data_IF_585539148257
#
_entry.id   IF_585539148257
#
_cell.length_a   1.000
_cell.length_b   1.000
_cell.length_c   1.000
_cell.angle_alpha   90.00
_cell.angle_beta   90.00
_cell.angle_gamma   90.00
#
_symmetry.space_group_name_H-M   'P 1'
#
loop_
_entity.id
_entity.type
_entity.pdbx_description
1 polymer ?
#
# COMPACT_ATOMS: atom_id res chain seq x y z
N UNK A 1 11.00 -2.30 0.05
CA UNK A 1 10.02 -1.18 0.95
C UNK A 1 11.40 -0.78 2.04
N UNK A 2 11.26 -1.01 2.82
CA UNK A 2 11.86 -0.48 4.45
C UNK A 2 13.01 0.40 4.00
N UNK A 3 14.23 -0.18 2.79
CA UNK A 3 15.33 0.10 2.62
C UNK A 3 15.24 1.51 1.80
N UNK A 4 14.59 1.47 1.05
CA UNK A 4 13.41 2.71 0.15
C UNK A 4 12.87 3.91 1.03
N UNK A 5 12.14 3.36 2.05
CA UNK A 5 11.34 4.29 3.18
C UNK A 5 12.44 5.03 3.64
N UNK A 6 13.49 4.09 4.31
CA UNK A 6 14.83 5.04 5.03
C UNK A 6 15.78 5.59 4.26
N UNK A 7 16.12 5.39 3.30
CA UNK A 7 16.70 6.20 2.16
C UNK A 7 15.55 7.51 2.30
N UNK A 8 14.68 7.65 1.53
CA UNK A 8 13.93 8.76 1.65
C UNK A 8 13.81 9.85 2.62
N UNK A 9 13.35 9.34 3.71
CA UNK A 9 13.84 9.85 5.15
C UNK A 9 14.66 10.27 5.48
N UNK A 10 15.55 9.43 5.55
CA UNK A 10 17.30 10.30 5.43
C UNK A 10 17.55 11.70 4.59
N UNK A 11 16.86 11.30 3.50
CA UNK A 11 17.32 12.30 1.95
C UNK A 11 16.38 13.54 2.49
N UNK A 12 14.84 13.25 3.35
CA UNK A 12 14.38 13.78 3.37
C UNK A 12 14.64 15.16 4.71
N UNK A 13 15.33 14.55 5.74
CA UNK A 13 15.96 14.98 6.59
C UNK A 13 17.02 16.00 6.87
N UNK A 14 17.76 15.38 5.49
CA UNK A 14 18.71 16.09 4.97
C UNK A 14 18.22 17.66 4.25
N UNK A 15 17.40 17.74 3.79
CA UNK A 15 16.70 18.62 2.61
C UNK A 15 16.35 19.89 4.24
N UNK A 16 15.74 19.32 4.94
CA UNK A 16 15.05 20.20 6.15
C UNK A 16 16.39 20.53 6.99
N UNK A 17 17.75 19.99 7.04
CA UNK A 17 18.56 20.62 7.77
C UNK A 17 19.71 21.32 7.21
N UNK A 18 19.50 20.90 5.65
CA UNK A 18 19.94 21.90 4.95
C UNK A 18 19.65 23.62 4.05
N UNK A 19 17.70 23.07 4.64
CA UNK A 19 17.20 24.29 4.50
C UNK A 19 17.14 25.17 5.19
N UNK A 20 17.30 24.70 6.54
CA UNK A 20 17.26 25.81 8.20
C UNK A 20 18.89 25.80 8.48
N UNK A 21 20.19 25.69 7.43
CA UNK A 21 21.61 25.99 7.73
C UNK A 21 22.07 25.76 8.79
N UNK A 22 21.66 24.76 9.22
CA UNK A 22 21.71 23.79 10.60
C UNK A 22 23.48 22.91 10.50
N UNK A 23 23.92 23.64 11.41
CA UNK A 23 25.43 23.04 11.61
C UNK A 23 25.59 21.52 11.57
N UNK A 24 24.63 20.58 10.96
CA UNK A 24 24.04 19.33 11.02
C UNK A 24 24.35 18.77 9.41
N UNK A 25 24.46 20.42 8.60
CA UNK A 25 24.91 19.75 7.24
C UNK A 25 26.22 18.80 6.90
N UNK A 26 26.22 17.97 6.83
CA UNK A 26 27.29 16.99 6.29
C UNK A 26 27.01 16.40 5.06
N UNK A 27 27.63 16.12 3.84
CA UNK A 27 27.97 15.68 2.52
C UNK A 27 27.94 14.86 2.76
N UNK A 28 28.50 13.73 3.59
CA UNK A 28 28.18 12.05 3.92
C UNK A 28 26.70 11.96 4.04
N UNK A 29 26.08 12.77 4.99
CA UNK A 29 24.79 12.21 4.95
C UNK A 29 23.69 12.21 3.82
N UNK A 30 24.35 13.21 2.71
CA UNK A 30 23.40 13.41 1.60
C UNK A 30 23.78 11.99 0.88
N UNK A 31 25.21 11.72 0.79
CA UNK A 31 25.83 10.59 0.17
C UNK A 31 25.40 8.90 0.55
N UNK A 32 24.69 9.17 2.27
CA UNK A 32 24.27 7.85 2.26
C UNK A 32 22.83 8.01 2.36
N UNK A 33 22.06 9.10 2.19
CA UNK A 33 20.65 8.77 1.68
C UNK A 33 20.60 8.56 0.45
N UNK A 34 21.14 9.14 -0.52
CA UNK A 34 21.08 8.80 -1.87
C UNK A 34 21.46 7.92 -1.99
N UNK A 35 23.07 6.76 -1.58
CA UNK A 35 23.12 5.39 -2.20
C UNK A 35 21.98 4.24 -1.58
N UNK A 36 21.45 4.43 -0.19
CA UNK A 36 20.66 4.01 0.68
C UNK A 36 18.65 4.05 -0.46
N UNK A 37 18.85 5.02 -0.70
CA UNK A 37 17.80 5.25 -1.86
C UNK A 37 17.74 4.38 -3.02
N UNK A 38 18.87 4.67 -3.62
CA UNK A 38 19.56 4.28 -5.03
C UNK A 38 19.73 2.62 -5.00
N UNK A 39 19.64 2.08 -4.03
CA UNK A 39 19.74 0.50 -4.09
C UNK A 39 18.26 0.26 -3.23
N UNK A 40 17.42 0.72 -2.49
CA UNK A 40 16.57 0.27 -2.13
C UNK A 40 15.18 0.31 -2.73
N UNK A 41 15.47 1.83 -3.68
CA UNK A 41 14.19 1.96 -4.52
C UNK A 41 13.70 1.19 -5.92
N UNK A 42 14.87 1.15 -6.78
CA UNK A 42 15.05 -0.11 -7.80
C UNK A 42 14.50 -1.79 -7.32
N UNK A 43 15.28 -2.26 -5.95
CA UNK A 43 14.92 -3.29 -5.68
C UNK A 43 13.61 -3.71 -5.36
N UNK A 44 13.06 -2.46 -4.75
CA UNK A 44 11.80 -2.38 -4.20
C UNK A 44 10.85 -2.13 -5.43
N UNK A 45 11.16 -1.60 -6.60
CA UNK A 45 9.92 -1.22 -7.99
C UNK A 45 10.05 -2.97 -8.69
N UNK A 46 11.53 -3.54 -8.92
CA UNK A 46 11.52 -4.43 -9.22
C UNK A 46 10.19 -5.38 -8.80
N UNK A 47 10.62 -5.85 -7.34
CA UNK A 47 9.74 -7.13 -6.67
C UNK A 47 8.40 -6.72 -6.39
N UNK A 48 7.73 -5.68 -6.61
CA UNK A 48 6.39 -4.82 -6.18
C UNK A 48 6.14 -4.53 -7.84
N UNK A 49 6.57 -4.20 -8.74
CA UNK A 49 5.93 -3.57 -9.97
C UNK A 49 5.45 -5.15 -10.58
N UNK A 50 6.11 -5.92 -10.88
CA UNK A 50 5.20 -7.52 -11.61
C UNK A 50 4.14 -7.75 -10.55
N UNK A 51 4.63 -8.07 -9.54
CA UNK A 51 3.33 -8.56 -8.52
C UNK A 51 1.91 -7.42 -8.31
N UNK A 52 2.41 -6.35 -8.47
CA UNK A 52 0.86 -5.25 -8.91
C UNK A 52 0.74 -5.43 -10.39
N UNK A 53 1.03 -5.28 -10.95
CA UNK A 53 0.64 -5.18 -12.60
C UNK A 53 -0.25 -7.30 -12.88
N UNK A 54 0.53 -8.24 -12.24
CA UNK A 54 -0.26 -9.20 -12.20
C UNK A 54 -1.25 -9.40 -11.57
N UNK A 55 -1.52 -8.39 -10.40
CA UNK A 55 -2.76 -8.55 -9.29
C UNK A 55 -4.09 -7.95 -10.26
N UNK A 56 -3.89 -6.93 -11.15
CA UNK A 56 -4.04 -5.79 -11.70
C UNK A 56 -4.92 -6.73 -13.47
N UNK A 57 -4.33 -7.19 -13.83
CA UNK A 57 -5.00 -8.47 -14.97
C UNK A 57 -6.28 -8.46 -14.61
N UNK A 58 -6.37 -8.85 -15.77
CA UNK A 58 -8.11 -9.67 -15.92
C UNK A 58 -7.58 -11.13 -16.24
N UNK A 59 -6.57 -11.86 -16.53
CA UNK A 59 -6.78 -13.29 -16.64
C UNK A 59 -6.70 -13.54 -15.06
N UNK A 60 -7.26 -15.14 -15.54
CA UNK A 60 -7.05 -16.43 -14.66
C UNK A 60 -5.90 -16.38 -13.58
N UNK A 61 -4.44 -15.90 -13.95
CA UNK A 61 -3.55 -16.00 -13.09
C UNK A 61 -3.55 -14.96 -12.25
N UNK A 62 -4.38 -13.81 -12.69
CA UNK A 62 -4.56 -12.92 -11.68
C UNK A 62 -5.37 -12.91 -10.38
N UNK A 63 -6.36 -13.89 -10.22
CA UNK A 63 -7.24 -14.02 -9.27
C UNK A 63 -5.95 -14.88 -8.30
N UNK A 64 -5.10 -16.21 -8.93
CA UNK A 64 -4.08 -16.68 -7.63
C UNK A 64 -3.36 -16.15 -7.60
N UNK A 65 -2.86 -14.85 -7.96
CA UNK A 65 -1.79 -13.53 -7.55
C UNK A 65 -2.40 -12.46 -6.43
N UNK A 66 -3.89 -12.47 -6.53
CA UNK A 66 -4.67 -11.61 -5.51
C UNK A 66 -4.74 -12.79 -4.59
N UNK A 67 -4.91 -13.74 -4.52
CA UNK A 67 -4.88 -15.02 -3.37
C UNK A 67 -3.94 -15.39 -2.86
N UNK A 68 -2.77 -14.80 -3.15
CA UNK A 68 -0.85 -14.86 -2.59
C UNK A 68 -0.56 -14.58 -0.96
N UNK A 69 -0.66 -15.29 -0.92
CA UNK A 69 -0.50 -15.09 0.98
C UNK A 69 0.42 -14.25 1.45
N UNK A 70 1.62 -14.66 0.59
CA UNK A 70 3.02 -13.92 0.41
C UNK A 70 1.91 -12.02 0.12
N UNK A 71 1.49 -11.94 -0.71
CA UNK A 71 1.18 -10.41 -0.76
C UNK A 71 0.23 -9.82 -0.19
N UNK A 72 -0.49 -10.73 0.19
CA UNK A 72 -1.40 -10.54 1.97
C UNK A 72 -0.35 -10.23 3.08
N UNK A 73 0.47 -11.04 3.39
CA UNK A 73 1.21 -10.67 4.84
C UNK A 73 1.63 -9.36 4.02
N UNK A 74 2.53 -9.39 2.95
CA UNK A 74 3.47 -7.72 3.04
C UNK A 74 2.37 -7.21 3.22
N UNK A 75 0.98 -6.53 2.51
CA UNK A 75 0.60 -5.45 2.58
C UNK A 75 -0.25 -4.71 3.95
N UNK A 76 -0.26 -6.26 4.80
CA UNK A 76 -0.78 -6.02 6.09
C UNK A 76 0.20 -5.57 6.50
N UNK A 77 1.59 -5.96 6.81
CA UNK A 77 2.75 -5.65 7.08
C UNK A 77 3.22 -4.33 7.28
N UNK A 78 3.08 -3.65 5.97
CA UNK A 78 3.20 -2.13 5.44
C UNK A 78 1.88 -1.52 6.08
N UNK A 79 0.76 -1.95 5.86
CA UNK A 79 -0.31 -1.43 6.70
C UNK A 79 0.02 -0.86 8.27
N UNK A 80 0.73 -2.09 8.42
CA UNK A 80 0.64 -1.80 10.24
C UNK A 80 1.94 -0.89 10.37
N UNK A 81 2.53 -1.29 9.99
CA UNK A 81 4.09 -0.16 10.09
C UNK A 81 3.82 1.17 9.85
N UNK A 82 3.07 1.75 8.37
CA UNK A 82 2.23 2.52 8.33
C UNK A 82 1.49 3.17 9.90
N UNK A 83 0.68 2.63 10.17
CA UNK A 83 -0.51 2.97 11.48
C UNK A 83 0.62 2.74 12.40
N UNK A 84 1.92 1.96 13.10
CA UNK A 84 2.44 1.56 14.49
C UNK A 84 3.60 3.24 13.94
N UNK A 85 4.01 3.57 12.79
CA UNK A 85 5.32 4.67 12.88
C UNK A 85 4.33 6.44 12.61
N UNK A 86 3.08 6.03 12.21
CA UNK A 86 2.17 7.17 12.16
C UNK A 86 1.88 7.53 12.98
N UNK A 87 1.59 6.68 14.03
CA UNK A 87 1.07 7.24 15.46
C UNK A 87 2.09 7.55 16.59
N UNK A 88 3.44 7.07 16.17
CA UNK A 88 4.83 7.64 16.66
C UNK A 88 5.06 9.17 16.28
N UNK A 89 4.43 9.12 15.04
CA UNK A 89 4.81 10.70 14.94
C UNK A 89 4.26 11.36 15.05
N UNK A 90 2.58 11.03 15.00
CA UNK A 90 1.56 11.87 15.71
C UNK A 90 2.21 12.71 16.87
N UNK A 91 2.31 10.98 18.53
CA UNK A 91 2.84 11.41 18.98
C UNK A 91 3.64 12.81 19.30
N UNK A 92 4.65 12.22 18.85
CA UNK A 92 5.79 13.26 18.84
C UNK A 92 6.05 14.79 18.29
N UNK A 93 4.74 14.71 17.57
CA UNK A 93 4.15 16.33 16.92
C UNK A 93 3.41 16.82 17.92
N UNK A 94 2.48 16.38 18.25
CA UNK A 94 1.57 16.58 19.55
C UNK A 94 2.79 17.08 20.95
N UNK A 95 3.50 16.45 21.48
CA UNK A 95 4.35 16.66 22.63
C UNK A 95 5.36 17.96 22.47
N UNK A 96 5.82 18.16 20.70
CA UNK A 96 6.66 19.27 20.55
C UNK A 96 5.65 20.45 21.08
N UNK A 97 4.37 20.24 20.15
CA UNK A 97 3.11 21.68 20.21
C UNK A 97 3.11 21.77 21.56
N UNK A 98 2.54 21.02 22.47
CA UNK A 98 2.49 21.25 24.09
C UNK A 98 3.60 21.91 24.90
N UNK A 99 4.72 21.54 24.28
CA UNK A 99 5.89 21.58 25.08
C UNK A 99 6.29 23.02 24.57
N UNK A 100 5.81 23.58 23.24
CA UNK A 100 5.64 24.75 23.05
C UNK A 100 4.59 25.77 23.38
N UNK A 101 3.59 25.25 23.63
CA UNK A 101 2.68 25.82 24.05
C UNK A 101 2.48 26.44 26.29
N UNK A 102 3.61 25.23 26.88
CA UNK A 102 4.07 25.23 27.55
C UNK A 102 4.97 26.42 28.05
N UNK A 103 5.46 27.02 26.95
CA UNK A 103 6.86 27.99 27.09
C UNK A 103 7.86 27.45 27.11
N UNK A 104 8.13 26.17 27.32
CA UNK A 104 9.37 25.16 26.81
C UNK A 104 9.79 24.74 25.49
N UNK A 105 9.58 25.59 24.44
CA UNK A 105 10.23 24.77 23.39
C UNK A 105 11.32 24.51 23.17
N UNK A 106 11.98 23.46 22.73
CA UNK A 106 13.49 22.90 22.64
C UNK A 106 14.16 23.65 22.01
N UNK A 107 15.23 23.69 21.86
CA UNK A 107 16.51 24.46 21.01
C UNK A 107 16.29 24.06 19.38
N UNK A 108 15.45 23.03 18.91
CA UNK A 108 15.57 22.98 17.72
C UNK A 108 14.17 22.52 17.05
N UNK A 109 13.44 23.58 17.80
CA UNK A 109 12.40 23.33 17.43
C UNK A 109 11.51 22.51 16.22
N UNK A 110 12.08 24.08 15.68
CA UNK A 110 11.56 23.81 14.14
C UNK A 110 11.95 22.92 13.30
N UNK A 111 13.13 22.59 13.62
CA UNK A 111 13.71 21.52 12.99
C UNK A 111 13.10 20.27 13.13
N UNK A 112 13.26 19.74 14.51
CA UNK A 112 12.09 18.40 15.33
C UNK A 112 10.64 18.50 14.96
N UNK A 113 9.80 19.78 14.82
CA UNK A 113 8.50 20.03 14.09
C UNK A 113 8.45 19.43 12.74
N UNK A 114 9.39 19.81 11.74
CA UNK A 114 9.21 19.34 10.20
C UNK A 114 9.74 17.76 10.04
N UNK A 115 10.65 17.30 11.13
CA UNK A 115 10.97 16.01 11.28
C UNK A 115 10.09 15.47 11.15
N UNK A 116 9.20 15.85 12.47
CA UNK A 116 7.56 15.07 12.88
C UNK A 116 7.13 15.13 12.24
N UNK A 117 6.64 16.15 10.87
CA UNK A 117 5.83 16.38 10.18
C UNK A 117 6.00 15.36 8.94
N UNK A 118 7.71 15.86 8.34
CA UNK A 118 7.79 14.72 7.97
C UNK A 118 7.17 13.15 7.67
N UNK A 119 7.64 12.86 9.01
CA UNK A 119 7.44 11.03 9.02
C UNK A 119 6.11 10.99 9.25
N UNK A 120 5.73 12.24 9.69
CA UNK A 120 4.06 11.60 9.34
C UNK A 120 3.22 11.32 8.02
N UNK A 121 3.99 12.22 7.04
CA UNK A 121 2.90 12.73 5.54
C UNK A 121 3.72 11.19 5.08
N UNK A 122 5.61 10.63 5.34
CA UNK A 122 5.59 9.58 4.71
C UNK A 122 5.20 8.36 5.38
N UNK A 123 4.53 8.01 6.57
CA UNK A 123 3.89 6.74 7.25
C UNK A 123 2.61 7.39 6.71
N UNK A 124 1.60 8.78 6.70
CA UNK A 124 0.78 8.35 6.12
C UNK A 124 0.44 7.96 4.34
N UNK A 125 1.22 8.37 4.11
CA UNK A 125 1.77 8.26 2.26
C UNK A 125 1.45 6.70 2.12
N UNK A 126 2.59 5.74 3.02
CA UNK A 126 2.87 4.81 3.00
C UNK A 126 0.88 3.90 3.34
N UNK A 127 1.07 3.95 4.43
CA UNK A 127 -0.40 3.98 5.06
C UNK A 127 -1.77 3.80 3.99
N UNK A 128 -1.39 4.83 3.14
CA UNK A 128 -3.07 5.64 2.07
C UNK A 128 -2.99 4.18 0.53
N UNK A 129 -0.85 4.64 0.62
CA UNK A 129 -0.87 3.29 -0.61
C UNK A 129 -1.37 1.92 -0.58
N UNK A 130 -1.00 1.48 0.55
CA UNK A 130 -0.98 0.13 0.99
C UNK A 130 -2.74 -0.24 0.92
N UNK A 131 -3.18 0.88 1.68
CA UNK A 131 -4.68 0.40 2.03
C UNK A 131 -5.31 0.75 0.57
N UNK A 132 -5.42 1.67 0.18
CA UNK A 132 -5.58 1.74 -1.47
C UNK A 132 -5.47 0.27 -2.06
N UNK A 133 -4.40 -0.03 -2.61
CA UNK A 133 -3.98 -1.35 -2.97
C UNK A 133 -4.49 -2.62 -2.26
N UNK A 134 -4.97 -3.00 -0.84
CA UNK A 134 -5.82 -3.78 -0.13
C UNK A 134 -7.15 -3.60 -0.65
N UNK A 135 -7.63 -2.21 -0.80
CA UNK A 135 -8.79 -2.35 -1.01
C UNK A 135 -9.55 -2.59 -2.32
N UNK A 136 -8.52 -2.45 -3.33
CA UNK A 136 -8.93 -2.79 -5.34
C UNK A 136 -8.81 -4.23 -5.06
N UNK A 137 -7.94 -4.79 -4.63
CA UNK A 137 -7.87 -6.14 -4.26
C UNK A 137 -8.99 -6.92 -4.07
N UNK A 138 -9.53 -5.85 -2.71
CA UNK A 138 -10.95 -6.25 -2.10
C UNK A 138 -12.72 -6.55 -3.14
N UNK A 139 -12.19 -5.27 -3.64
CA UNK A 139 -13.37 -4.90 -4.71
C UNK A 139 -13.64 -5.42 -5.89
N UNK A 140 -12.32 -5.98 -6.64
CA UNK A 140 -12.24 -7.07 -7.99
C UNK A 140 -12.69 -8.58 -7.32
N UNK A 141 -12.29 -9.14 -6.46
CA UNK A 141 -12.83 -9.86 -6.05
C UNK A 141 -14.29 -10.12 -5.74
N UNK A 142 -14.92 -9.32 -5.29
CA UNK A 142 -16.23 -9.29 -4.79
C UNK A 142 -16.69 -9.36 -6.39
N UNK A 143 -16.50 -8.68 -7.12
CA UNK A 143 -17.32 -8.61 -8.37
C UNK A 143 -17.36 -9.93 -9.27
N UNK A 144 -15.96 -10.76 -9.16
CA UNK A 144 -16.08 -11.62 -9.85
C UNK A 144 -16.52 -13.11 -9.67
N UNK A 145 -16.75 -13.06 -7.91
CA UNK A 145 -17.77 -13.49 -6.61
C UNK A 145 -18.93 -13.63 -6.98
N UNK A 146 -19.51 -12.30 -7.85
CA UNK A 146 -20.95 -11.77 -8.16
C UNK A 146 -21.12 -12.78 -9.30
N UNK A 147 -20.58 -12.63 -10.38
CA UNK A 147 -20.51 -12.83 -12.01
C UNK A 147 -20.54 -14.40 -11.90
N UNK A 148 -19.65 -15.23 -10.63
CA UNK A 148 -20.11 -16.50 -10.59
C UNK A 148 -20.82 -16.83 -10.24
N UNK A 149 -21.61 -16.26 -9.50
CA UNK A 149 -22.61 -17.07 -8.60
C UNK A 149 -23.95 -16.96 -9.42
N UNK A 150 -23.97 -15.89 -10.23
CA UNK A 150 -25.21 -15.81 -11.77
C UNK A 150 -25.04 -16.74 -12.52
N UNK A 151 -23.93 -17.06 -12.54
CA UNK A 151 -23.29 -18.33 -13.84
C UNK A 151 -24.06 -19.48 -13.27
N UNK A 152 -23.65 -19.68 -12.14
CA UNK A 152 -23.96 -21.39 -11.14
C UNK A 152 -25.56 -21.14 -11.10
N UNK A 153 -25.57 -20.53 -10.27
CA UNK A 153 -27.20 -20.49 -10.32
C UNK A 153 -28.63 -20.23 -11.41
N UNK A 154 -28.39 -19.96 -12.92
CA UNK A 154 -29.13 -20.33 -13.83
C UNK A 154 -28.14 -21.75 -14.62
N UNK A 155 -27.24 -21.76 -14.05
CA UNK A 155 -27.30 -23.44 -14.06
C UNK A 155 -27.57 -24.98 -13.62
N UNK A 156 -27.96 -23.92 -12.06
CA UNK A 156 -28.36 -24.75 -11.48
C UNK A 156 -30.20 -24.71 -12.00
N UNK A 157 -30.55 -23.81 -12.18
CA UNK A 157 -32.12 -23.68 -12.25
C UNK A 157 -32.21 -24.61 -14.11
N UNK A 158 -31.00 -24.72 -14.81
CA UNK A 158 -31.45 -25.46 -15.57
C UNK A 158 -31.15 -27.19 -15.50
N UNK A 159 -30.71 -27.63 -14.74
CA UNK A 159 -30.26 -28.54 -14.26
C UNK A 159 -31.68 -29.56 -13.06
N UNK A 160 -32.14 -28.45 -12.50
CA UNK A 160 -33.10 -28.76 -11.65
C UNK A 160 -34.45 -28.79 -12.35
N UNK A 161 -34.45 -27.59 -13.67
CA UNK A 161 -35.95 -27.92 -14.26
C UNK A 161 -36.00 -28.96 -15.30
N UNK A 162 -34.81 -29.03 -16.00
CA UNK A 162 -34.93 -30.72 -17.12
C UNK A 162 -35.94 -30.33 -17.96
N UNK A 163 -36.29 -29.02 -18.01
CA UNK A 163 -37.37 -28.44 -19.07
C UNK A 163 -36.84 -27.87 -20.51
N UNK A 164 -35.80 -27.26 -20.07
CA UNK A 164 -34.75 -26.69 -21.40
C UNK A 164 -34.23 -27.66 -22.43
N UNK A 165 -33.30 -29.03 -21.78
CA UNK A 165 -33.50 -29.81 -22.52
C UNK A 165 -34.25 -30.95 -23.04
N UNK A 166 -35.36 -31.30 -22.32
CA UNK A 166 -36.27 -31.74 -22.98
C UNK A 166 -37.07 -31.11 -23.96
N UNK A 167 -36.83 -29.56 -23.95
CA UNK A 167 -37.62 -29.00 -25.53
C UNK A 167 -36.65 -28.65 -26.29
N UNK A 168 -35.26 -28.67 -25.82
CA UNK A 168 -33.78 -28.89 -27.13
C UNK A 168 -34.70 -30.01 -27.57
N UNK A 169 -34.44 -31.46 -26.93
CA UNK A 169 -34.81 -32.26 -27.45
C UNK A 169 -36.00 -33.00 -28.32
N UNK A 170 -37.21 -32.31 -28.16
CA UNK A 170 -38.27 -32.49 -28.77
C UNK A 170 -38.19 -31.33 -29.89
N UNK A 171 -37.37 -30.19 -30.27
CA UNK A 171 -37.18 -29.40 -31.05
C UNK A 171 -36.19 -30.22 -31.84
N UNK A 172 -35.49 -30.75 -32.04
CA UNK A 172 -34.23 -31.74 -32.74
C UNK A 172 -35.06 -33.05 -33.09
N UNK A 173 -36.43 -33.97 -32.32
CA UNK A 173 -36.59 -34.87 -33.10
C UNK A 173 -37.90 -34.87 -34.04
N UNK A 174 -38.33 -33.09 -34.26
CA UNK A 174 -39.44 -32.77 -35.03
C UNK A 174 -38.72 -32.61 -36.48
N UNK A 175 -37.98 -32.69 -36.79
CA UNK A 175 -37.06 -32.90 -38.05
C UNK A 175 -36.72 -34.19 -38.57
#
# INVERSE_FOLDING_TARGET
>A
LVTAFIGLSMLLAFIVDAALATSVYKSNRLAESLATLFVGLPLWLFTWQPMQAKALSADEDAEQARRSIIRKIYLYLAIFAGVVGGMVAAVQLISLLFEALLGSPPNNFTRDLLNSLQMLVLFGGLLAYHWQSLRRDGLLRSEIKGEKADILSVLLLDVESGTLSNQLASLMDAD
#
